data_IF_688295299310
#
_entry.id   IF_688295299310
#
_cell.length_a   1.000
_cell.length_b   1.000
_cell.length_c   1.000
_cell.angle_alpha   90.00
_cell.angle_beta   90.00
_cell.angle_gamma   90.00
#
_symmetry.space_group_name_H-M   'P 1'
#
loop_
_entity.id
_entity.type
_entity.pdbx_description
1 polymer ?
#
# COMPACT_ATOMS: atom_id res chain seq x y z
N UNK A 1 10.07 11.03 30.17
CA UNK A 1 8.59 10.75 29.73
C UNK A 1 9.50 10.13 28.71
N UNK A 2 9.94 8.78 28.31
CA UNK A 2 10.15 8.38 26.84
C UNK A 2 9.40 8.47 25.85
N UNK A 3 9.62 9.00 24.86
CA UNK A 3 9.10 9.15 23.37
C UNK A 3 8.62 8.31 23.06
N UNK A 4 7.13 7.75 22.98
CA UNK A 4 6.70 6.44 22.45
C UNK A 4 7.15 6.56 21.18
N UNK A 5 7.87 5.68 20.41
CA UNK A 5 8.08 5.61 19.52
C UNK A 5 7.28 5.30 18.40
N UNK A 6 6.35 6.02 17.56
CA UNK A 6 5.37 5.72 16.67
C UNK A 6 5.96 4.51 16.00
N UNK A 7 5.85 3.49 15.93
CA UNK A 7 6.59 2.46 14.89
C UNK A 7 6.25 3.19 13.86
N UNK A 8 7.50 3.34 12.52
CA UNK A 8 7.39 4.08 11.94
C UNK A 8 6.32 2.84 10.42
N UNK A 9 5.94 1.68 10.56
CA UNK A 9 5.11 0.53 10.24
C UNK A 9 3.75 1.30 10.24
N UNK A 10 2.72 2.00 11.45
CA UNK A 10 1.23 2.63 11.79
C UNK A 10 1.30 3.73 10.93
N UNK A 11 1.55 4.30 10.18
CA UNK A 11 1.79 6.03 9.30
C UNK A 11 2.88 6.75 9.52
N UNK A 12 2.91 7.37 8.32
CA UNK A 12 3.77 7.87 8.02
C UNK A 12 3.23 10.12 7.87
N UNK A 13 3.34 9.71 9.15
CA UNK A 13 2.20 11.23 9.38
C UNK A 13 0.91 11.45 9.45
N UNK A 14 0.12 12.23 10.38
CA UNK A 14 -1.44 12.45 9.98
C UNK A 14 -1.82 12.79 8.61
N UNK A 15 -2.82 11.43 8.02
CA UNK A 15 -3.34 11.40 6.62
C UNK A 15 -2.60 10.55 5.62
N UNK A 16 -1.32 10.17 5.66
CA UNK A 16 -0.82 9.32 4.96
C UNK A 16 -0.53 7.52 5.85
N UNK A 17 -1.42 6.52 5.10
CA UNK A 17 -0.89 5.40 5.37
C UNK A 17 0.24 4.88 4.75
N UNK A 18 0.68 3.81 5.01
CA UNK A 18 1.81 2.78 5.00
C UNK A 18 1.51 1.26 4.02
N UNK A 19 2.22 1.36 2.94
CA UNK A 19 1.32 -0.06 2.16
C UNK A 19 2.22 -0.99 1.77
N UNK A 20 1.97 -2.52 1.88
CA UNK A 20 3.12 -3.06 1.46
C UNK A 20 2.49 -3.23 -0.02
N UNK A 21 3.42 -2.90 -1.00
CA UNK A 21 2.38 -3.52 -2.93
C UNK A 21 2.71 -4.92 -3.07
N UNK A 22 1.87 -5.23 -4.07
CA UNK A 22 2.09 -6.78 -4.90
C UNK A 22 3.70 -6.39 -5.60
N UNK A 23 4.04 -7.27 -6.04
CA UNK A 23 5.66 -7.12 -6.76
C UNK A 23 5.45 -6.08 -8.09
N UNK A 24 4.49 -5.81 -9.00
CA UNK A 24 4.53 -4.76 -9.88
C UNK A 24 4.88 -3.31 -9.70
N UNK A 25 4.15 -3.57 -8.02
CA UNK A 25 4.04 -1.40 -7.48
C UNK A 25 5.26 -1.87 -6.90
N UNK A 26 5.95 -2.75 -5.75
CA UNK A 26 7.15 -2.84 -5.16
C UNK A 26 7.84 -2.78 -6.37
N UNK A 27 8.50 -3.46 -7.18
CA UNK A 27 10.04 -3.55 -8.12
C UNK A 27 9.17 -4.66 -9.48
N UNK A 28 8.57 -3.99 -10.86
CA UNK A 28 8.32 -4.62 -12.08
C UNK A 28 9.91 -5.79 -12.43
N UNK A 29 11.04 -5.25 -11.95
CA UNK A 29 12.04 -6.28 -12.11
C UNK A 29 12.26 -7.73 -11.47
N UNK A 30 11.35 -7.44 -10.35
CA UNK A 30 11.77 -8.88 -9.20
C UNK A 30 11.92 -8.62 -7.95
N UNK A 31 12.48 -7.37 -8.00
CA UNK A 31 13.46 -7.16 -6.42
C UNK A 31 12.38 -7.02 -5.24
N UNK A 32 13.10 -7.92 -4.57
CA UNK A 32 12.78 -8.00 -3.10
C UNK A 32 13.05 -6.92 -1.95
N UNK A 33 14.14 -5.77 -2.59
CA UNK A 33 14.59 -5.21 -1.09
C UNK A 33 14.87 -4.23 -2.04
N UNK A 34 14.22 -2.33 -1.47
CA UNK A 34 14.47 -1.61 -2.18
C UNK A 34 14.02 -1.12 -3.26
N UNK A 35 13.19 -1.90 -3.46
CA UNK A 35 12.28 -1.36 -5.11
C UNK A 35 12.10 -0.31 -5.38
N UNK A 36 12.25 -0.13 -6.98
CA UNK A 36 11.75 1.09 -7.43
C UNK A 36 10.27 1.93 -7.04
N UNK A 37 9.32 0.93 -6.61
CA UNK A 37 8.47 1.49 -5.81
C UNK A 37 8.70 2.60 -4.46
N UNK A 38 9.50 1.81 -4.00
CA UNK A 38 9.67 2.27 -2.43
C UNK A 38 9.24 3.42 -2.05
N UNK A 39 8.84 4.24 -1.21
CA UNK A 39 8.26 5.62 -1.27
C UNK A 39 7.55 6.10 -1.86
N UNK A 40 6.80 5.65 -3.04
CA UNK A 40 5.96 6.29 -3.52
C UNK A 40 4.86 6.48 -3.42
N UNK A 41 3.73 7.54 -3.27
CA UNK A 41 2.49 7.79 -2.37
C UNK A 41 1.40 7.52 -4.12
N UNK A 42 0.48 6.59 -3.47
CA UNK A 42 -0.72 6.38 -3.94
C UNK A 42 -2.07 6.86 -3.66
N UNK A 43 -2.77 7.61 -4.50
CA UNK A 43 -4.19 8.25 -3.80
C UNK A 43 -5.27 7.08 -4.32
N UNK A 44 -5.74 5.48 -3.20
CA UNK A 44 -6.67 5.22 -3.58
C UNK A 44 -7.66 5.87 -3.58
N UNK A 45 -8.90 5.27 -4.35
CA UNK A 45 -10.56 5.80 -4.65
C UNK A 45 -11.02 4.43 -4.32
N UNK A 46 -12.30 4.41 -3.90
CA UNK A 46 -12.46 3.35 -3.10
C UNK A 46 -13.98 3.51 -4.33
N UNK A 47 -14.45 2.21 -4.73
CA UNK A 47 -15.41 1.99 -5.98
C UNK A 47 -16.26 1.50 -5.06
N UNK A 48 -16.46 1.44 -4.31
CA UNK A 48 -17.86 1.13 -2.87
C UNK A 48 -17.87 -0.29 -3.03
N UNK A 49 -17.04 -1.99 -3.29
CA UNK A 49 -17.59 -3.00 -3.58
C UNK A 49 -16.05 -3.83 -2.66
N UNK A 50 -16.22 -5.03 -2.26
CA UNK A 50 -15.23 -5.93 -2.32
C UNK A 50 -15.00 -6.59 -3.43
N UNK A 51 -13.82 -7.35 -3.51
CA UNK A 51 -13.41 -8.02 -4.83
C UNK A 51 -14.13 -9.59 -4.87
N UNK A 52 -15.39 -10.19 -3.71
CA UNK A 52 -15.91 -11.22 -3.84
C UNK A 52 -16.64 -11.30 -2.57
N UNK A 53 -18.23 -11.95 -2.93
CA UNK A 53 -18.84 -11.96 -1.64
C UNK A 53 -18.45 -12.36 -0.15
N UNK A 54 -17.46 -12.91 -0.22
CA UNK A 54 -17.17 -13.39 0.81
C UNK A 54 -15.63 -12.76 1.57
N UNK A 55 -14.94 -11.88 1.23
CA UNK A 55 -13.67 -11.59 1.22
C UNK A 55 -13.27 -9.61 1.98
N UNK A 56 -14.79 -9.53 2.50
CA UNK A 56 -14.89 -8.06 2.75
C UNK A 56 -15.99 -7.67 2.52
N UNK A 57 -16.53 -6.26 2.91
CA UNK A 57 -17.59 -5.46 3.12
C UNK A 57 -17.50 -4.47 2.01
N UNK A 58 -16.40 -3.93 1.78
CA UNK A 58 -16.25 -3.05 0.38
C UNK A 58 -16.10 -1.55 1.23
N UNK A 59 -16.49 -0.61 0.38
CA UNK A 59 -16.99 0.55 1.31
C UNK A 59 -17.76 1.77 0.86
N UNK A 60 -17.01 2.86 1.52
CA UNK A 60 -17.84 3.98 0.85
C UNK A 60 -17.53 4.66 -0.45
N UNK A 61 -18.41 4.28 -1.68
CA UNK A 61 -17.90 4.94 -2.83
C UNK A 61 -17.63 6.47 -3.23
N UNK A 62 -16.07 6.27 -3.27
CA UNK A 62 -16.04 8.13 -3.74
C UNK A 62 -14.62 8.59 -2.66
N UNK A 63 -15.16 7.91 -1.57
CA UNK A 63 -13.74 7.73 -0.58
C UNK A 63 -12.56 7.90 -0.58
N UNK A 64 -11.92 8.90 -0.64
CA UNK A 64 -10.06 8.50 -0.52
C UNK A 64 -8.99 8.28 0.38
N UNK A 65 -7.94 7.63 0.09
CA UNK A 65 -6.89 8.17 0.98
C UNK A 65 -5.68 8.19 0.16
N UNK A 66 -4.78 8.31 0.72
CA UNK A 66 -2.66 7.85 0.54
C UNK A 66 -2.48 7.39 1.34
N UNK A 67 -1.75 6.27 0.56
CA UNK A 67 -0.93 5.47 1.24
C UNK A 67 0.61 5.64 0.51
N UNK A 68 1.77 5.27 1.09
CA UNK A 68 3.20 5.41 0.58
C UNK A 68 3.70 3.66 0.42
N UNK A 69 4.19 3.11 -0.53
CA UNK A 69 4.71 2.08 0.06
C UNK A 69 6.20 1.74 0.68
N UNK A 70 6.14 1.27 1.39
CA UNK A 70 6.90 0.97 2.39
C UNK A 70 7.37 -0.49 2.51
N UNK A 71 6.88 -1.52 1.70
CA UNK A 71 7.19 -2.84 2.18
C UNK A 71 6.61 -3.44 0.68
N UNK A 72 6.86 -4.62 0.95
CA UNK A 72 6.57 -5.90 -0.51
C UNK A 72 5.51 -6.68 0.66
N UNK A 73 4.38 -7.20 -0.96
CA UNK A 73 3.47 -7.93 -0.13
C UNK A 73 4.09 -9.14 -1.01
N UNK A 74 4.81 -10.26 -0.93
CA UNK A 74 5.40 -10.93 -2.18
C UNK A 74 4.09 -12.24 -2.54
N UNK A 75 4.28 -12.63 -3.69
CA UNK A 75 3.34 -13.52 -4.19
C UNK A 75 3.39 -14.74 -3.33
N UNK A 76 4.59 -15.44 -3.08
CA UNK A 76 4.71 -16.44 -2.52
C UNK A 76 4.12 -16.29 -0.71
N UNK A 77 3.20 -16.70 -0.35
CA UNK A 77 2.22 -16.86 0.72
C UNK A 77 1.09 -15.96 0.81
N UNK A 78 1.17 -15.10 -0.11
CA UNK A 78 -0.06 -14.38 -0.92
C UNK A 78 -0.75 -14.18 -2.03
N UNK A 79 -0.35 -15.58 -2.78
CA UNK A 79 -1.03 -16.22 -4.25
C UNK A 79 -2.57 -15.78 -4.24
N UNK A 80 -3.25 -15.39 -3.42
CA UNK A 80 -4.52 -15.18 -3.43
C UNK A 80 -4.49 -13.54 -3.95
N UNK A 81 -3.68 -12.65 -3.27
CA UNK A 81 -3.85 -11.30 -3.31
C UNK A 81 -2.96 -11.01 -4.57
N UNK A 82 -1.25 -11.23 -4.10
CA UNK A 82 -0.32 -10.04 -4.71
C UNK A 82 0.20 -10.83 -5.38
N UNK A 83 -0.24 -10.99 -6.96
CA UNK A 83 0.35 -10.87 -8.04
C UNK A 83 1.47 -11.10 -8.39
N UNK A 84 2.15 -11.64 -8.78
CA UNK A 84 3.92 -11.32 -9.50
C UNK A 84 3.71 -10.50 -10.51
N UNK A 85 5.08 -9.37 -11.06
CA UNK A 85 4.78 -8.46 -11.30
C UNK A 85 4.42 -9.07 -12.90
N UNK A 86 3.39 -8.43 -13.94
CA UNK A 86 2.47 -8.81 -14.56
C UNK A 86 1.66 -10.10 -15.07
N UNK A 87 1.69 -10.45 -13.41
CA UNK A 87 0.28 -11.47 -13.30
C UNK A 87 -1.39 -10.53 -13.09
N UNK A 88 -2.28 -11.68 -12.54
CA UNK A 88 -2.93 -11.52 -12.23
C UNK A 88 -3.70 -12.19 -10.97
N UNK A 89 -4.54 -11.30 -9.84
CA UNK A 89 -4.21 -11.97 -8.47
C UNK A 89 -5.94 -13.05 -8.68
N UNK A 90 -6.42 -14.16 -8.03
CA UNK A 90 -7.62 -14.82 -7.82
C UNK A 90 -8.65 -13.94 -8.36
N UNK A 91 -8.93 -12.72 -8.33
CA UNK A 91 -9.84 -12.15 -8.37
C UNK A 91 -9.71 -10.84 -9.78
N UNK A 92 -8.88 -10.96 -10.28
CA UNK A 92 -8.73 -10.40 -11.86
C UNK A 92 -7.72 -9.04 -11.67
N UNK A 93 -7.21 -8.62 -10.80
CA UNK A 93 -6.66 -7.36 -9.98
C UNK A 93 -5.10 -7.65 -10.26
N UNK A 94 -4.40 -7.06 -11.31
CA UNK A 94 -2.70 -6.54 -11.59
C UNK A 94 -2.23 -6.09 -10.53
N UNK A 95 -2.97 -5.58 -9.77
CA UNK A 95 -1.88 -4.89 -8.52
C UNK A 95 -2.76 -5.20 -6.78
N UNK A 96 -2.18 -5.19 -5.60
CA UNK A 96 -2.65 -5.10 -4.94
C UNK A 96 -1.50 -4.03 -3.32
N UNK A 97 -2.83 -3.33 -2.46
CA UNK A 97 -2.13 -2.94 -1.36
C UNK A 97 -2.36 -3.06 -0.32
N UNK A 98 -1.66 -4.06 0.27
CA UNK A 98 -1.69 -4.32 1.83
C UNK A 98 -1.89 -3.44 2.59
N UNK A 99 -2.77 -2.59 3.68
CA UNK A 99 -2.57 -1.48 4.31
C UNK A 99 -2.34 -1.32 5.62
N UNK A 100 -1.39 -1.24 5.74
CA UNK A 100 -0.76 -1.71 7.61
C UNK A 100 -1.89 -0.02 8.25
N UNK A 101 -3.02 -1.12 8.88
CA UNK A 101 -3.61 -0.26 9.92
C UNK A 101 -4.02 -1.18 11.01
N UNK A 102 -4.54 -0.55 12.03
CA UNK A 102 -4.77 -1.70 13.10
C UNK A 102 -6.41 -1.20 13.39
N UNK A 103 -7.00 -0.78 12.43
CA UNK A 103 -8.18 -0.42 12.34
C UNK A 103 -8.92 -0.37 10.92
N UNK A 104 -9.98 -0.43 10.39
CA UNK A 104 -11.03 -0.28 9.33
C UNK A 104 -10.85 1.29 9.11
N UNK A 105 -9.94 1.78 8.32
CA UNK A 105 -9.38 3.06 7.56
C UNK A 105 -10.41 3.67 6.55
N UNK A 106 -11.04 2.97 5.76
CA UNK A 106 -11.74 3.47 4.65
C UNK A 106 -12.33 2.06 4.10
N UNK A 107 -12.50 1.36 4.30
CA UNK A 107 -13.18 0.46 3.68
C UNK A 107 -12.42 -1.39 4.22
N UNK A 108 -13.16 -2.38 4.36
CA UNK A 108 -13.11 -3.43 4.36
C UNK A 108 -13.33 -4.25 3.24
N UNK A 109 -11.28 -4.47 2.40
CA UNK A 109 -11.10 -4.75 1.33
C UNK A 109 -11.66 -4.57 0.15
N UNK A 110 -11.66 -3.45 0.40
CA UNK A 110 -12.29 -2.38 -0.87
C UNK A 110 -11.72 -2.44 -2.30
N UNK A 111 -12.33 -2.87 -3.18
CA UNK A 111 -11.83 -2.61 -4.88
C UNK A 111 -11.48 -0.80 -5.03
N UNK A 112 -10.50 -0.41 -5.01
CA UNK A 112 -9.99 1.08 -5.50
C UNK A 112 -9.84 0.88 -7.23
N UNK A 113 -9.86 2.37 -7.67
CA UNK A 113 -9.14 2.93 -8.55
C UNK A 113 -8.12 3.53 -7.70
N UNK A 114 -7.00 3.18 -8.42
CA UNK A 114 -5.70 4.48 -7.83
C UNK A 114 -4.80 5.22 -8.70
N UNK A 115 -3.80 6.32 -8.57
CA UNK A 115 -3.03 6.89 -9.04
C UNK A 115 -1.65 6.87 -8.46
N UNK A 116 -0.89 7.42 -8.91
CA UNK A 116 0.50 7.69 -7.90
C UNK A 116 0.26 8.98 -8.27
N UNK A 117 0.79 9.80 -6.98
CA UNK A 117 0.56 11.09 -6.38
C UNK A 117 1.54 11.40 -5.96
N UNK A 118 1.84 12.94 -5.53
CA UNK A 118 2.92 13.49 -4.89
C UNK A 118 2.75 13.25 -3.22
N UNK A 119 3.91 12.93 -2.68
CA UNK A 119 3.89 12.64 -1.27
C UNK A 119 3.84 13.77 -0.57
N UNK A 120 2.61 13.93 0.63
CA UNK A 120 2.82 14.81 1.30
C UNK A 120 4.12 14.96 2.39
N UNK A 121 4.17 16.50 3.21
CA UNK A 121 5.89 16.63 2.99
C UNK A 121 6.24 15.99 4.28
N UNK A 122 5.13 15.54 5.01
CA UNK A 122 5.62 14.50 6.34
C UNK A 122 6.25 13.54 5.77
N UNK A 123 5.26 13.03 5.05
CA UNK A 123 5.46 11.57 4.52
C UNK A 123 6.78 11.57 3.97
N UNK A 124 7.16 12.62 3.32
CA UNK A 124 8.47 12.83 2.53
C UNK A 124 9.61 12.67 3.76
N UNK A 125 9.37 13.23 4.54
CA UNK A 125 10.66 13.82 5.59
C UNK A 125 10.72 12.41 6.50
N UNK A 126 9.66 11.80 6.67
CA UNK A 126 9.55 10.32 7.29
C UNK A 126 10.12 9.34 6.51
N UNK A 127 10.09 9.05 5.27
CA UNK A 127 10.41 8.43 4.15
C UNK A 127 12.14 8.67 4.20
N UNK A 128 12.72 9.90 4.19
CA UNK A 128 14.40 10.14 4.32
C UNK A 128 14.70 9.16 5.25
N UNK A 129 13.89 8.74 6.74
CA UNK A 129 14.54 8.11 7.65
C UNK A 129 14.74 6.63 7.01
N UNK A 130 14.13 5.71 6.21
CA UNK A 130 14.32 4.92 5.61
C UNK A 130 15.60 4.44 4.79
N UNK A 131 15.83 3.27 4.96
CA UNK A 131 17.47 2.82 4.42
C UNK A 131 17.62 2.73 2.94
N UNK A 132 16.58 2.65 2.33
CA UNK A 132 16.19 2.69 0.72
C UNK A 132 15.75 3.85 0.03
N UNK A 133 15.52 4.85 0.96
CA UNK A 133 15.26 6.43 0.52
C UNK A 133 16.23 6.85 -0.13
N UNK A 134 17.83 6.29 -0.05
CA UNK A 134 19.37 7.09 -0.62
C UNK A 134 19.80 6.10 -1.47
N UNK A 135 18.94 5.12 -1.63
CA UNK A 135 19.58 3.83 -2.93
C UNK A 135 18.86 4.68 -4.15
N UNK A 136 19.76 4.42 -5.74
CA UNK A 136 19.24 5.12 -6.62
C UNK A 136 17.94 3.95 -7.14
#
# INVERSE_FOLDING_TARGET
MSPQLKPAQFGIGNATYTAAGSQALFDSSGEGWCGSGCGKCYRLTSTGVSACPTCGEGGEAGRSITVMLTNLCPYVTNEEWCPNAGGINAYGYAHHFDIMSPDVIFGDNVVVEFSQVDCPLVARMDWRRCECSSRP
#
